data_IF_491791246764
#
_entry.id   IF_491791246764
#
_cell.length_a   1.000
_cell.length_b   1.000
_cell.length_c   1.000
_cell.angle_alpha   90.00
_cell.angle_beta   90.00
_cell.angle_gamma   90.00
#
_symmetry.space_group_name_H-M   'P 1'
#
loop_
_entity.id
_entity.type
_entity.pdbx_description
1 polymer ?
#
# COMPACT_ATOMS: atom_id res chain seq x y z
N UNK A 1 0.14 -38.22 -30.75
CA UNK A 1 0.89 -38.88 -29.27
C UNK A 1 0.34 -39.39 -28.49
N UNK A 2 0.42 -40.53 -28.31
CA UNK A 2 0.45 -41.76 -26.90
C UNK A 2 0.64 -40.99 -26.26
N UNK A 3 0.36 -41.34 -25.00
CA UNK A 3 0.10 -41.49 -23.52
C UNK A 3 0.38 -40.38 -22.66
N UNK A 4 0.31 -40.28 -20.97
CA UNK A 4 -0.04 -41.79 -20.23
C UNK A 4 -0.38 -40.92 -18.64
N UNK A 5 -1.87 -41.38 -18.52
CA UNK A 5 -2.72 -41.14 -17.24
C UNK A 5 -1.39 -41.33 -15.71
N UNK A 6 -1.37 -40.67 -14.86
CA UNK A 6 -1.31 -41.18 -13.64
C UNK A 6 -2.19 -40.62 -12.55
N UNK A 7 -2.83 -41.49 -11.79
CA UNK A 7 -3.25 -41.90 -10.74
C UNK A 7 -2.47 -42.58 -9.70
N UNK A 8 -2.35 -42.43 -8.57
CA UNK A 8 -1.99 -42.83 -7.15
C UNK A 8 -2.65 -42.31 -5.88
N UNK A 9 -3.35 -42.30 -5.67
CA UNK A 9 -4.15 -42.99 -4.12
C UNK A 9 -3.26 -43.58 -3.39
N UNK A 10 -3.35 -42.65 -1.60
CA UNK A 10 -3.26 -43.32 -0.52
C UNK A 10 -2.03 -43.29 0.58
N UNK A 11 -2.15 -43.02 1.51
CA UNK A 11 -2.86 -43.65 2.62
C UNK A 11 -2.89 -42.94 3.67
N UNK A 12 -3.75 -43.10 5.05
CA UNK A 12 -3.97 -42.62 6.50
C UNK A 12 -3.21 -42.65 7.21
N UNK A 13 -2.72 -42.46 7.78
CA UNK A 13 -1.98 -43.23 9.44
C UNK A 13 -2.52 -42.45 10.78
N UNK A 14 -3.10 -43.05 11.65
CA UNK A 14 -3.88 -43.23 12.94
C UNK A 14 -2.75 -43.30 13.64
N UNK A 15 -2.16 -42.41 14.91
CA UNK A 15 -1.46 -42.58 16.02
C UNK A 15 -1.84 -41.61 17.23
N UNK A 16 -2.21 -42.91 18.09
CA UNK A 16 -2.75 -42.29 19.40
C UNK A 16 -1.81 -41.96 20.41
N UNK A 17 -2.12 -41.21 21.30
CA UNK A 17 -1.89 -40.94 22.47
C UNK A 17 -0.07 -41.67 23.41
N UNK A 18 0.47 -40.58 24.28
CA UNK A 18 1.01 -40.74 25.50
C UNK A 18 1.01 -39.63 26.27
N UNK A 19 1.21 -39.62 27.42
CA UNK A 19 0.97 -38.49 28.45
C UNK A 19 2.32 -38.76 29.16
N UNK A 20 3.21 -37.92 29.58
CA UNK A 20 4.42 -38.04 30.44
C UNK A 20 4.46 -36.80 30.98
N UNK A 21 4.74 -36.44 32.10
CA UNK A 21 5.22 -35.49 33.28
C UNK A 21 6.44 -34.33 33.17
N UNK A 22 6.08 -33.12 33.92
CA UNK A 22 7.61 -32.60 34.47
C UNK A 22 8.58 -32.09 33.72
N UNK A 23 8.03 -30.55 33.32
CA UNK A 23 8.86 -29.72 33.92
C UNK A 23 8.73 -28.07 34.23
N UNK A 24 8.54 -28.17 35.08
CA UNK A 24 8.34 -26.30 35.18
C UNK A 24 9.55 -25.42 35.03
N UNK A 25 9.51 -24.73 34.03
CA UNK A 25 10.52 -24.00 33.53
C UNK A 25 9.56 -22.90 33.68
N UNK A 26 9.62 -22.10 34.83
CA UNK A 26 9.55 -20.47 35.26
C UNK A 26 9.53 -19.69 33.37
N UNK A 27 9.33 -19.09 32.29
CA UNK A 27 9.23 -18.39 31.09
C UNK A 27 9.62 -17.15 31.76
N UNK A 28 10.19 -16.27 31.37
CA UNK A 28 10.08 -14.51 31.77
C UNK A 28 9.06 -14.35 31.00
N UNK A 29 8.17 -13.99 31.51
CA UNK A 29 6.76 -12.99 30.96
C UNK A 29 7.01 -12.03 30.09
N UNK A 30 7.63 -12.12 29.00
CA UNK A 30 8.38 -11.20 27.70
C UNK A 30 6.57 -10.49 27.52
N UNK A 31 6.40 -9.23 28.26
CA UNK A 31 5.65 -8.33 28.28
C UNK A 31 5.12 -7.98 26.49
N UNK A 32 4.21 -8.66 25.95
CA UNK A 32 3.79 -8.51 24.47
C UNK A 32 3.79 -6.58 24.61
N UNK A 33 4.79 -6.10 24.49
CA UNK A 33 4.96 -4.75 23.80
C UNK A 33 3.51 -4.60 22.64
N UNK A 34 2.13 -3.97 22.62
CA UNK A 34 1.24 -3.83 22.01
C UNK A 34 1.60 -3.03 20.88
N UNK A 35 1.85 -3.51 19.99
CA UNK A 35 2.56 -2.90 18.55
C UNK A 35 1.13 -2.04 18.18
N UNK A 36 1.52 -0.58 18.71
CA UNK A 36 0.61 0.05 18.72
C UNK A 36 0.47 0.17 16.89
N UNK A 37 -0.17 -0.68 15.86
CA UNK A 37 0.12 -0.46 14.58
C UNK A 37 -0.55 0.76 14.66
N UNK A 38 0.30 1.81 14.33
CA UNK A 38 -0.11 3.48 13.93
C UNK A 38 -0.62 3.50 12.50
N UNK A 39 -2.13 2.92 12.05
CA UNK A 39 -2.69 2.85 11.13
C UNK A 39 -2.39 4.66 10.67
N UNK A 40 -1.45 4.93 9.96
CA UNK A 40 -1.06 6.02 9.19
C UNK A 40 -2.52 6.14 8.24
N UNK A 41 -3.36 7.66 8.37
CA UNK A 41 -4.25 8.01 7.71
C UNK A 41 -3.66 8.56 5.86
N UNK A 42 -4.00 7.42 5.08
CA UNK A 42 -3.92 8.11 3.85
C UNK A 42 -5.06 8.92 3.14
N UNK A 43 -4.55 10.02 2.51
CA UNK A 43 -5.36 10.56 1.92
C UNK A 43 -5.71 10.15 0.44
N UNK A 44 -6.85 9.99 -0.53
CA UNK A 44 -6.99 10.03 -1.65
C UNK A 44 -7.55 10.89 -2.62
N UNK A 45 -7.06 11.32 -4.06
CA UNK A 45 -7.65 12.06 -5.29
C UNK A 45 -8.01 11.10 -6.24
N UNK A 46 -8.53 11.92 -7.18
CA UNK A 46 -9.39 11.20 -8.16
C UNK A 46 -9.49 12.03 -9.06
N UNK A 47 -9.27 11.74 -10.37
CA UNK A 47 -9.40 12.57 -11.49
C UNK A 47 -9.71 11.54 -12.64
N UNK A 48 -11.04 12.08 -13.02
CA UNK A 48 -11.64 11.35 -14.32
C UNK A 48 -11.02 11.89 -15.37
N UNK A 49 -10.82 10.64 -16.25
CA UNK A 49 -10.12 10.44 -17.51
C UNK A 49 -11.17 10.95 -18.27
N UNK A 50 -11.00 11.20 -19.91
CA UNK A 50 -11.87 11.33 -21.03
C UNK A 50 -12.35 10.07 -21.30
N UNK A 51 -12.39 9.02 -21.20
CA UNK A 51 -13.04 8.04 -21.86
C UNK A 51 -13.54 7.35 -20.06
N UNK A 52 -14.64 7.17 -20.31
CA UNK A 52 -15.61 7.45 -19.53
C UNK A 52 -15.23 6.01 -18.81
N UNK A 53 -15.39 5.89 -17.34
CA UNK A 53 -14.87 4.44 -16.84
C UNK A 53 -13.62 4.56 -16.09
N UNK A 54 -12.37 5.11 -16.51
CA UNK A 54 -11.54 5.13 -16.21
C UNK A 54 -11.03 6.27 -15.40
N UNK A 55 -9.89 5.86 -14.34
CA UNK A 55 -9.98 7.28 -13.70
C UNK A 55 -8.22 6.98 -13.25
N UNK A 56 -7.74 8.25 -12.85
CA UNK A 56 -6.06 8.55 -12.10
C UNK A 56 -6.44 8.44 -10.86
N UNK A 57 -6.19 7.84 -9.97
CA UNK A 57 -6.05 7.43 -8.73
C UNK A 57 -4.68 7.98 -8.37
N UNK A 58 -4.62 8.81 -6.66
CA UNK A 58 -3.39 9.33 -6.49
C UNK A 58 -3.85 9.08 -4.83
N UNK A 59 -2.72 8.68 -3.72
CA UNK A 59 -2.89 8.60 -2.49
C UNK A 59 -1.35 8.82 -2.40
N UNK A 60 -1.26 9.74 -0.61
CA UNK A 60 -0.56 10.25 -0.16
C UNK A 60 -0.56 10.27 1.21
N UNK A 61 -0.13 10.41 2.29
CA UNK A 61 0.27 10.48 3.53
C UNK A 61 0.29 12.35 3.99
N UNK A 62 -1.02 12.54 4.62
CA UNK A 62 -0.84 13.86 4.46
C UNK A 62 0.27 14.83 6.03
N UNK A 63 0.31 13.59 7.01
CA UNK A 63 1.36 14.01 8.01
C UNK A 63 2.58 13.69 8.20
N UNK A 64 3.74 13.48 6.64
CA UNK A 64 4.44 13.37 6.42
C UNK A 64 5.09 14.60 6.26
N UNK A 65 5.64 15.63 7.19
CA UNK A 65 6.23 17.22 6.86
C UNK A 65 7.38 17.41 6.36
N UNK A 66 8.15 16.03 6.08
CA UNK A 66 9.87 16.04 5.72
C UNK A 66 9.76 16.14 4.41
N UNK A 67 9.27 14.75 3.79
CA UNK A 67 9.31 14.47 2.49
C UNK A 67 7.96 13.47 2.37
N UNK A 68 6.95 13.95 1.52
CA UNK A 68 6.01 12.88 0.96
C UNK A 68 6.47 12.06 -0.24
N UNK A 69 5.70 10.65 -0.07
CA UNK A 69 5.25 9.81 -0.96
C UNK A 69 3.94 10.14 -1.94
N UNK A 70 3.58 10.56 -3.14
CA UNK A 70 2.62 10.46 -3.86
C UNK A 70 2.69 8.90 -4.85
N UNK A 71 1.63 8.15 -4.41
CA UNK A 71 1.61 7.29 -5.16
C UNK A 71 0.13 7.40 -6.21
N UNK A 72 0.11 6.87 -7.48
CA UNK A 72 -0.89 6.88 -8.63
C UNK A 72 -0.54 5.54 -9.09
N UNK A 73 -1.58 5.61 -9.77
CA UNK A 73 -2.81 4.69 -10.59
C UNK A 73 -3.05 5.25 -11.93
N UNK A 74 -2.88 5.25 -12.92
CA UNK A 74 -3.38 6.19 -13.42
C UNK A 74 -3.74 4.83 -14.93
N UNK A 75 -5.24 5.20 -14.80
CA UNK A 75 -6.23 3.96 -16.05
C UNK A 75 -6.30 5.34 -17.12
N UNK A 76 -5.94 6.65 -17.13
CA UNK A 76 -6.26 7.33 -18.41
C UNK A 76 -5.16 6.91 -19.49
N UNK A 77 -5.54 6.80 -20.84
CA UNK A 77 -4.71 6.78 -22.08
C UNK A 77 -3.77 8.01 -22.06
N UNK A 78 -4.06 9.04 -21.28
CA UNK A 78 -3.32 10.34 -20.94
C UNK A 78 -2.42 10.38 -20.25
N UNK A 79 -1.50 11.12 -19.80
CA UNK A 79 -0.58 11.80 -18.37
C UNK A 79 -1.73 12.20 -18.47
N UNK A 80 -1.98 12.63 -16.63
CA UNK A 80 -2.70 13.31 -15.71
C UNK A 80 -1.53 14.21 -15.00
N UNK A 81 -1.44 15.36 -15.13
CA UNK A 81 -1.34 16.48 -13.96
C UNK A 81 -1.86 16.53 -12.88
N UNK A 82 -1.39 16.87 -11.94
CA UNK A 82 -2.27 17.25 -10.15
C UNK A 82 -0.63 17.97 -9.99
N UNK A 83 -0.98 18.67 -9.14
CA UNK A 83 -0.68 20.08 -8.19
C UNK A 83 -1.15 19.65 -7.12
N UNK A 84 0.26 20.04 -6.64
CA UNK A 84 0.05 19.38 -4.83
C UNK A 84 0.26 20.92 -3.99
N UNK A 85 -0.62 20.92 -3.04
CA UNK A 85 -0.96 22.02 -2.50
C UNK A 85 -0.03 22.40 -1.62
N UNK A 86 0.82 22.63 -0.89
CA UNK A 86 1.51 22.71 0.47
C UNK A 86 1.26 23.76 0.96
N UNK A 87 1.07 23.31 2.75
CA UNK A 87 0.70 24.54 3.56
C UNK A 87 1.39 25.58 3.87
N UNK A 88 2.80 25.88 2.82
CA UNK A 88 3.56 27.25 2.94
C UNK A 88 2.62 27.99 1.82
N UNK A 89 1.55 27.75 1.07
CA UNK A 89 1.33 28.55 -0.39
C UNK A 89 1.96 27.75 -1.79
N UNK A 90 3.36 26.95 -1.76
CA UNK A 90 3.44 26.18 -2.42
C UNK A 90 3.11 24.92 -3.23
N UNK A 91 3.10 25.40 -4.71
CA UNK A 91 2.69 24.32 -5.91
C UNK A 91 3.79 23.43 -6.07
N UNK A 92 3.81 22.26 -6.24
CA UNK A 92 4.37 21.63 -6.69
C UNK A 92 3.89 20.61 -8.31
N UNK A 93 3.88 20.07 -9.27
CA UNK A 93 3.79 19.51 -10.11
C UNK A 93 4.00 18.21 -10.31
N UNK A 94 3.31 17.40 -10.77
CA UNK A 94 3.64 15.79 -10.68
C UNK A 94 2.42 15.31 -12.23
N UNK A 95 3.53 15.01 -12.85
CA UNK A 95 2.89 14.09 -13.84
C UNK A 95 2.85 12.53 -13.39
N UNK A 96 1.76 12.52 -13.41
CA UNK A 96 1.39 11.00 -13.61
C UNK A 96 1.30 10.08 -14.90
N UNK A 97 2.22 9.52 -15.65
CA UNK A 97 2.36 8.93 -16.87
C UNK A 97 0.94 8.01 -17.26
N UNK A 98 0.46 8.11 -18.43
CA UNK A 98 -0.68 6.94 -18.71
C UNK A 98 -0.47 5.48 -18.93
N UNK A 99 -1.32 4.87 -18.55
CA UNK A 99 -1.72 3.58 -18.24
C UNK A 99 -0.62 3.14 -17.21
N UNK A 100 0.50 3.66 -16.13
CA UNK A 100 0.86 3.69 -15.23
C UNK A 100 0.28 3.46 -13.76
N UNK A 101 1.05 2.95 -12.73
CA UNK A 101 1.27 2.18 -11.60
C UNK A 101 2.65 2.89 -10.57
N UNK A 102 2.79 3.95 -10.34
CA UNK A 102 4.18 4.23 -9.68
C UNK A 102 3.97 5.19 -8.89
N UNK A 103 4.91 6.11 -8.45
CA UNK A 103 5.01 6.91 -6.78
C UNK A 103 6.06 8.40 -7.50
N UNK A 104 5.40 9.68 -6.83
CA UNK A 104 6.59 10.49 -6.63
C UNK A 104 7.12 10.76 -5.74
N UNK A 105 8.33 11.06 -5.32
CA UNK A 105 8.78 11.49 -3.87
C UNK A 105 8.99 12.92 -4.10
N UNK A 106 8.34 13.70 -3.02
CA UNK A 106 8.29 15.36 -3.01
C UNK A 106 8.52 15.72 -1.45
N UNK A 107 9.98 15.77 -1.45
CA UNK A 107 10.64 17.44 -0.61
C UNK A 107 9.16 18.17 0.00
N UNK A 108 8.65 18.36 1.34
CA UNK A 108 7.90 19.83 1.60
C UNK A 108 8.39 20.41 2.68
N UNK A 109 9.60 19.78 2.84
CA UNK A 109 10.65 21.25 3.86
C UNK A 109 9.87 21.35 5.37
N UNK A 110 9.56 20.51 5.98
CA UNK A 110 9.12 20.95 7.28
C UNK A 110 7.48 21.11 6.97
N UNK A 111 6.92 20.95 6.05
CA UNK A 111 5.17 21.47 6.09
C UNK A 111 4.89 20.40 5.21
N UNK A 112 3.05 20.58 5.36
CA UNK A 112 2.28 19.14 4.54
C UNK A 112 1.42 19.22 3.61
N UNK A 113 0.70 18.41 2.57
CA UNK A 113 0.13 18.75 1.67
C UNK A 113 -1.19 18.87 2.07
N UNK A 114 -1.72 20.10 1.93
CA UNK A 114 -3.10 20.36 2.21
C UNK A 114 -4.16 19.71 1.18
N UNK A 115 -3.83 19.44 -0.52
CA UNK A 115 -5.01 19.28 -1.40
C UNK A 115 -3.88 18.38 -2.29
N UNK A 116 -4.97 17.94 -3.38
CA UNK A 116 -4.44 17.55 -4.81
C UNK A 116 -5.60 18.51 -5.57
N UNK A 117 -5.21 18.55 -6.49
CA UNK A 117 -6.00 19.67 -7.51
C UNK A 117 -5.85 19.06 -9.16
N UNK A 118 -6.46 19.27 -9.56
CA UNK A 118 -5.98 18.85 -11.41
C UNK A 118 -5.36 19.84 -12.26
N UNK A 119 -4.81 19.62 -12.89
CA UNK A 119 -3.51 20.54 -13.57
C UNK A 119 -2.51 21.10 -13.03
N UNK A 120 -2.17 21.52 -13.38
CA UNK A 120 -0.58 22.20 -12.94
C UNK A 120 -1.16 24.24 -13.27
#
# INVERSE_FOLDING_TARGET
MKMKTKQFLKAAVIAAAAATCAAVTASPSSAAEGSDVSTKAWRGYVVACETQGDTANFKYDPDDNASTTVYYNNHCGHDVNVAINISDGTKKCIAANANTKSKKYLYVGGEHIDKLTRGC
#
